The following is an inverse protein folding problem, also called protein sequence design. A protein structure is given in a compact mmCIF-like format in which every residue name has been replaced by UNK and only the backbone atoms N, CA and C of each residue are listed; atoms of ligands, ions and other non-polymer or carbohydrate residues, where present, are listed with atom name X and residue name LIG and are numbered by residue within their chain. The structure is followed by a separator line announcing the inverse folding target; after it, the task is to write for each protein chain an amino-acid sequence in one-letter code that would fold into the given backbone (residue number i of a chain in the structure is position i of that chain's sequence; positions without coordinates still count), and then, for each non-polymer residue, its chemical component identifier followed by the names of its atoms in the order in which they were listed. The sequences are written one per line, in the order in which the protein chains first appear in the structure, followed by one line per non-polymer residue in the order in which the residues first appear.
data_IF_586239167525
#
_entry.id   IF_586239167525
#
_cell.length_a   1.000
_cell.length_b   1.000
_cell.length_c   1.000
_cell.angle_alpha   90.00
_cell.angle_beta   90.00
_cell.angle_gamma   90.00
#
_symmetry.space_group_name_H-M   'P 1'
#
loop_
_entity.id
_entity.type
_entity.pdbx_description
1 polymer ?
#
# COMPACT_ATOMS: atom_id res chain seq x y z
N UNK A 1 0.37 -15.95 -8.67
CA UNK A 1 1.62 -14.91 -8.74
C UNK A 1 0.94 -13.20 -9.32
N UNK A 2 -0.47 -13.27 -9.39
CA UNK A 2 -1.03 -11.48 -9.31
C UNK A 2 -0.58 -10.39 -8.57
N UNK A 3 -0.37 -10.79 -7.01
CA UNK A 3 0.02 -9.67 -6.16
C UNK A 3 1.80 -9.75 -6.23
N UNK A 4 2.02 -10.20 -7.02
CA UNK A 4 3.79 -10.16 -7.18
C UNK A 4 3.70 -9.29 -8.48
N UNK A 5 2.97 -9.48 -9.15
CA UNK A 5 3.17 -8.59 -10.54
C UNK A 5 2.65 -7.44 -10.51
N UNK A 6 1.48 -7.13 -9.33
CA UNK A 6 1.07 -5.94 -9.20
C UNK A 6 2.23 -4.84 -8.36
N UNK A 7 2.74 -5.57 -7.56
CA UNK A 7 3.55 -4.62 -6.51
C UNK A 7 4.84 -4.38 -8.00
N UNK A 8 5.20 -5.25 -9.16
CA UNK A 8 6.25 -5.10 -9.72
C UNK A 8 6.16 -3.66 -10.90
N UNK A 9 4.79 -3.90 -11.16
CA UNK A 9 3.88 -2.87 -12.01
C UNK A 9 3.86 -1.81 -11.47
N UNK A 10 3.80 -1.29 -10.05
CA UNK A 10 3.81 -0.03 -9.38
C UNK A 10 4.82 0.40 -9.02
N UNK A 11 5.74 -0.40 -8.98
CA UNK A 11 7.34 -0.44 -8.96
C UNK A 11 7.80 0.79 -9.81
N UNK A 12 7.75 -0.06 -11.11
CA UNK A 12 7.93 0.48 -12.78
C UNK A 12 7.16 1.64 -12.78
N UNK A 13 6.01 2.30 -12.55
CA UNK A 13 5.23 3.22 -12.52
C UNK A 13 6.12 4.40 -11.83
N UNK A 14 6.31 4.02 -10.49
CA UNK A 14 6.82 4.91 -9.61
C UNK A 14 8.31 5.16 -10.14
N UNK A 15 9.07 4.34 -10.58
CA UNK A 15 10.57 4.99 -11.24
C UNK A 15 10.38 5.73 -12.69
N UNK A 16 9.34 5.42 -13.50
CA UNK A 16 9.08 6.13 -14.53
C UNK A 16 8.98 7.42 -14.39
N UNK A 17 7.52 7.43 -13.84
CA UNK A 17 7.09 8.82 -13.22
C UNK A 17 7.52 9.63 -12.10
N UNK A 18 8.95 9.24 -11.81
CA UNK A 18 9.71 9.99 -11.13
C UNK A 18 11.08 10.07 -12.01
N UNK A 19 11.45 9.36 -13.16
CA UNK A 19 12.70 9.56 -13.59
C UNK A 19 13.49 10.79 -13.88
N UNK A 20 12.60 12.14 -13.67
CA UNK A 20 13.06 13.57 -13.86
C UNK A 20 12.96 14.23 -12.66
N UNK A 21 13.01 13.59 -11.68
CA UNK A 21 13.14 13.83 -10.37
C UNK A 21 14.19 13.38 -9.59
N UNK A 22 15.87 13.53 -9.86
CA UNK A 22 16.82 12.62 -9.47
C UNK A 22 16.84 12.57 -7.83
N UNK A 23 15.95 13.50 -7.22
CA UNK A 23 16.37 14.02 -5.78
C UNK A 23 14.89 12.62 -5.32
N UNK A 24 14.34 12.66 -5.71
CA UNK A 24 12.84 11.23 -5.13
C UNK A 24 13.72 9.84 -4.90
N UNK A 25 15.14 9.79 -6.26
CA UNK A 25 15.74 8.04 -5.71
C UNK A 25 16.75 8.50 -5.80
N UNK A 26 17.88 8.66 -4.93
CA UNK A 26 19.10 8.19 -4.88
C UNK A 26 19.29 7.16 -5.34
N UNK A 27 20.72 6.84 -6.29
CA UNK A 27 21.34 4.98 -5.76
C UNK A 27 20.80 4.73 -4.15
N UNK A 28 20.14 3.31 -4.22
CA UNK A 28 19.43 2.98 -2.41
C UNK A 28 19.10 1.98 -3.16
N UNK A 29 18.28 1.17 -2.05
CA UNK A 29 17.40 0.55 -1.99
C UNK A 29 16.00 1.04 -1.18
N UNK A 30 14.68 1.05 -2.18
CA UNK A 30 13.77 1.38 -1.43
C UNK A 30 12.44 0.43 -1.37
N UNK A 31 11.51 0.27 -0.46
CA UNK A 31 10.17 -0.22 -0.50
C UNK A 31 9.39 0.35 -1.10
N UNK A 32 8.19 -0.29 -1.51
CA UNK A 32 6.90 0.44 -2.04
C UNK A 32 5.97 0.76 -0.54
N UNK A 33 5.72 2.28 -0.49
CA UNK A 33 4.65 2.17 0.58
C UNK A 33 3.57 1.54 1.04
N UNK A 34 3.44 1.16 1.80
CA UNK A 34 2.38 0.51 2.80
C UNK A 34 0.95 0.84 2.32
N UNK A 35 0.58 1.99 2.23
CA UNK A 35 -0.76 1.97 1.44
C UNK A 35 -0.51 1.42 0.33
N UNK A 36 -0.07 1.30 -0.89
CA UNK A 36 0.04 0.26 -2.35
C UNK A 36 0.67 -1.24 -1.60
N UNK A 37 0.62 -1.64 -0.78
CA UNK A 37 0.87 -2.69 -0.45
C UNK A 37 -0.35 -3.21 0.20
N UNK A 38 -1.00 -2.24 1.00
CA UNK A 38 -2.59 -2.30 1.05
C UNK A 38 -3.46 -2.15 0.05
N UNK A 39 -3.69 -1.60 -0.83
CA UNK A 39 -3.67 -1.49 -2.15
C UNK A 39 -3.84 -2.93 -2.98
N UNK A 40 -2.86 -3.10 -3.01
CA UNK A 40 -2.45 -5.14 -3.61
C UNK A 40 -3.47 -5.48 -3.36
N UNK A 41 -3.24 -5.89 -1.95
CA UNK A 41 -4.27 -6.72 -1.59
C UNK A 41 -5.78 -6.58 -1.51
N UNK A 42 -6.03 -5.33 -1.58
CA UNK A 42 -7.56 -4.69 -1.43
C UNK A 42 -7.96 -5.25 -3.17
N UNK A 43 -7.35 -5.25 -4.31
CA UNK A 43 -7.74 -5.52 -5.24
C UNK A 43 -8.03 -6.67 -5.79
N UNK A 44 -7.45 -7.44 -5.08
CA UNK A 44 -7.59 -9.71 -4.64
C UNK A 44 -8.82 -9.78 -3.95
N UNK A 45 -9.27 -8.95 -3.12
CA UNK A 45 -10.25 -9.70 -2.43
C UNK A 45 -11.61 -10.09 -2.75
N UNK A 46 -11.67 -9.44 -3.83
CA UNK A 46 -13.39 -9.75 -4.73
C UNK A 46 -13.54 -10.78 -5.33
N UNK A 47 -12.22 -11.60 -5.60
CA UNK A 47 -11.56 -12.37 -6.43
C UNK A 47 -11.89 -13.63 -5.36
N UNK A 48 -11.56 -13.63 -3.91
CA UNK A 48 -12.05 -14.90 -2.89
C UNK A 48 -13.17 -14.41 -2.32
N UNK A 49 -14.04 -13.54 -2.65
CA UNK A 49 -15.54 -13.01 -2.17
C UNK A 49 -14.91 -12.89 -0.94
N UNK A 50 -14.47 -12.12 -0.59
CA UNK A 50 -14.13 -11.59 0.99
C UNK A 50 -14.72 -10.21 0.95
N UNK A 51 -15.26 -10.30 2.18
CA UNK A 51 -16.14 -8.96 2.52
C UNK A 51 -15.13 -8.32 3.50
N UNK A 52 -14.17 -7.07 3.17
CA UNK A 52 -13.72 -6.50 4.38
C UNK A 52 -14.90 -5.59 4.98
N UNK A 53 -14.29 -5.67 6.02
CA UNK A 53 -15.43 -4.40 7.22
C UNK A 53 -14.68 -2.91 7.34
N UNK A 54 -15.31 -2.24 7.14
CA UNK A 54 -15.38 -0.92 7.31
C UNK A 54 -15.30 -0.21 8.46
N UNK A 55 -14.35 0.29 9.07
CA UNK A 55 -14.10 1.06 10.32
C UNK A 55 -15.44 2.22 9.94
N UNK A 56 -15.75 2.50 11.41
CA UNK A 56 -16.99 3.60 11.79
C UNK A 56 -15.45 4.69 12.40
N UNK A 57 -15.70 6.24 12.02
CA UNK A 57 -15.08 7.25 11.97
C UNK A 57 -14.35 7.38 13.81
N UNK A 58 -15.76 6.52 15.17
CA UNK A 58 -15.31 6.35 16.14
C UNK A 58 -14.29 5.32 16.16
N UNK A 59 -14.22 4.05 15.22
CA UNK A 59 -13.27 3.07 15.76
C UNK A 59 -11.74 3.72 15.49
N UNK A 60 -11.68 5.11 14.30
CA UNK A 60 -10.50 5.00 13.44
C UNK A 60 -10.42 6.33 14.54
N UNK A 61 -11.21 7.31 14.85
CA UNK A 61 -10.41 8.23 16.16
C UNK A 61 -9.82 7.29 17.00
N UNK A 62 -10.59 6.15 17.52
CA UNK A 62 -9.62 5.27 18.90
C UNK A 62 -8.79 4.76 18.55
N UNK A 63 -8.66 4.51 17.39
CA UNK A 63 -7.42 3.80 17.15
C UNK A 63 -6.30 4.86 16.32
N UNK A 64 -6.12 6.04 16.40
CA UNK A 64 -5.56 7.10 15.80
C UNK A 64 -5.10 6.81 14.49
N UNK A 65 -6.09 6.33 13.83
CA UNK A 65 -5.57 6.10 12.33
C UNK A 65 -6.75 6.39 11.21
N UNK A 66 -6.11 6.42 9.93
CA UNK A 66 -6.89 7.04 8.92
C UNK A 66 -7.93 5.77 8.65
N UNK A 67 -9.38 6.19 8.69
CA UNK A 67 -10.36 4.80 8.19
C UNK A 67 -10.05 3.88 6.73
N UNK A 68 -9.41 4.51 5.68
CA UNK A 68 -8.58 3.87 4.83
C UNK A 68 -6.99 3.29 4.81
N UNK A 69 -6.20 3.62 6.09
CA UNK A 69 -5.46 2.83 6.00
C UNK A 69 -4.49 4.36 6.17
N UNK A 70 -3.02 4.09 5.87
CA UNK A 70 -2.35 2.73 6.43
C UNK A 70 -2.34 1.88 7.80
N UNK A 71 -3.09 0.96 7.92
CA UNK A 71 -4.03 0.42 8.86
C UNK A 71 -2.89 -0.28 10.00
N UNK A 72 -1.78 -0.14 9.97
CA UNK A 72 -0.33 -0.61 10.78
C UNK A 72 0.89 -0.03 10.90
N UNK A 73 1.77 0.08 11.91
CA UNK A 73 2.74 1.07 12.02
C UNK A 73 3.97 0.42 10.92
N UNK A 74 4.57 1.06 10.80
CA UNK A 74 5.92 0.66 9.68
C UNK A 74 6.54 -0.65 10.11
N UNK A 75 6.94 -0.91 11.31
CA UNK A 75 7.54 -1.85 11.94
C UNK A 75 6.99 -3.26 12.17
N UNK A 76 5.66 -3.27 11.58
CA UNK A 76 4.48 -4.40 12.05
C UNK A 76 5.23 -5.43 10.78
N UNK A 77 4.86 -6.88 11.29
CA UNK A 77 5.72 -7.89 10.47
C UNK A 77 4.74 -8.40 9.60
N UNK A 78 3.36 -8.19 9.64
CA UNK A 78 2.74 -8.27 8.47
C UNK A 78 0.83 -8.43 9.46
#
# INVERSE_FOLDING_TARGET
MSNSFTNQVLAQIELWTKKDTPEAYKLGLYVLPKHLDEEVARLHLDKLGVKLTKLSSEQADYLGINPSGPYKPEAYRY
#
